data_IF_287675832813
#
_entry.id   IF_287675832813
#
_cell.length_a   1.000
_cell.length_b   1.000
_cell.length_c   1.000
_cell.angle_alpha   90.00
_cell.angle_beta   90.00
_cell.angle_gamma   90.00
#
_symmetry.space_group_name_H-M   'P 1'
#
loop_
_entity.id
_entity.type
_entity.pdbx_description
1 polymer ?
#
# COMPACT_ATOMS: atom_id res chain seq x y z
N UNK A 1 -22.76 -14.42 29.83
CA UNK A 1 -21.83 -14.42 28.75
C UNK A 1 -21.52 -14.31 27.67
N UNK A 2 -22.28 -15.02 27.28
CA UNK A 2 -22.96 -15.45 25.73
C UNK A 2 -23.29 -14.15 25.14
N UNK A 3 -23.95 -13.15 25.73
CA UNK A 3 -24.24 -12.07 25.18
C UNK A 3 -23.28 -10.94 24.84
N UNK A 4 -22.44 -10.91 26.09
CA UNK A 4 -21.40 -9.96 25.81
C UNK A 4 -20.26 -10.36 24.64
N UNK A 5 -20.10 -11.75 24.71
CA UNK A 5 -19.11 -12.47 23.39
C UNK A 5 -19.65 -12.10 22.38
N UNK A 6 -21.10 -12.22 21.79
CA UNK A 6 -21.74 -11.84 20.45
C UNK A 6 -21.09 -10.42 20.39
N UNK A 7 -21.76 -9.35 21.43
CA UNK A 7 -21.36 -7.90 21.24
C UNK A 7 -19.91 -7.22 20.99
N UNK A 8 -19.24 -7.79 21.37
CA UNK A 8 -17.59 -7.92 21.12
C UNK A 8 -17.31 -7.99 19.97
N UNK A 9 -17.75 -9.44 19.59
CA UNK A 9 -18.01 -9.90 18.22
C UNK A 9 -18.69 -9.01 16.95
N UNK A 10 -19.79 -8.00 17.33
CA UNK A 10 -20.01 -7.59 16.29
C UNK A 10 -19.36 -6.57 16.00
N UNK A 11 -18.74 -6.18 17.46
CA UNK A 11 -18.30 -4.86 17.23
C UNK A 11 -16.92 -4.92 16.62
N UNK A 12 -16.34 -5.46 16.53
CA UNK A 12 -15.05 -6.22 16.06
C UNK A 12 -15.20 -6.47 14.65
N UNK A 13 -16.24 -7.03 13.94
CA UNK A 13 -16.91 -7.20 12.23
C UNK A 13 -17.13 -5.82 12.04
N UNK A 14 -17.93 -5.34 12.77
CA UNK A 14 -18.33 -4.30 12.17
C UNK A 14 -17.04 -3.04 12.34
N UNK A 15 -15.92 -2.95 12.38
CA UNK A 15 -14.99 -2.51 12.70
C UNK A 15 -13.93 -2.54 11.66
N UNK A 16 -13.74 -3.74 11.34
CA UNK A 16 -13.07 -4.61 10.09
C UNK A 16 -13.93 -4.03 8.97
N UNK A 17 -14.53 -4.18 8.60
CA UNK A 17 -15.82 -4.01 7.50
C UNK A 17 -15.26 -2.25 6.76
N UNK A 18 -15.82 -1.71 8.09
CA UNK A 18 -15.68 -0.43 8.17
C UNK A 18 -13.93 -0.01 7.70
N UNK A 19 -12.85 -0.45 8.01
CA UNK A 19 -11.59 -0.65 7.37
C UNK A 19 -11.27 -1.12 5.83
N UNK A 20 -12.13 -1.85 5.80
CA UNK A 20 -11.44 -2.61 4.16
C UNK A 20 -12.64 -1.98 2.94
N UNK A 21 -13.22 -0.97 3.27
CA UNK A 21 -13.97 0.09 2.56
C UNK A 21 -15.42 -1.15 2.17
N UNK A 22 -16.25 -1.32 3.24
CA UNK A 22 -17.40 -2.17 2.77
C UNK A 22 -18.69 -1.02 2.66
N UNK A 23 -18.27 0.34 3.58
CA UNK A 23 -19.05 1.29 2.67
C UNK A 23 -18.87 1.83 1.30
N UNK A 24 -17.88 0.99 0.33
CA UNK A 24 -17.59 2.19 -1.12
C UNK A 24 -16.08 2.22 -0.75
N UNK A 25 -15.64 1.92 -2.05
CA UNK A 25 -13.76 3.19 -2.33
C UNK A 25 -15.27 4.55 -2.33
N UNK A 26 -13.53 4.87 -1.68
CA UNK A 26 -14.15 6.82 -1.22
C UNK A 26 -14.39 7.58 -2.89
N UNK A 27 -15.22 8.22 -3.25
CA UNK A 27 -15.41 8.58 -4.72
C UNK A 27 -14.17 9.33 -5.42
N UNK A 28 -13.20 9.78 -4.15
CA UNK A 28 -11.89 10.26 -4.67
C UNK A 28 -11.11 9.16 -5.74
N UNK A 29 -11.00 8.16 -5.02
CA UNK A 29 -10.42 6.88 -5.76
C UNK A 29 -11.22 5.69 -6.59
N UNK A 30 -12.60 6.67 -6.92
CA UNK A 30 -13.30 6.19 -8.59
C UNK A 30 -12.41 6.54 -9.28
N UNK A 31 -11.49 5.86 -9.81
CA UNK A 31 -10.29 6.26 -10.86
C UNK A 31 -9.11 5.79 -10.62
N UNK A 32 -8.27 5.79 -9.50
CA UNK A 32 -7.12 5.08 -8.48
C UNK A 32 -8.13 3.77 -8.67
N UNK A 33 -8.27 2.76 -9.97
CA UNK A 33 -7.66 1.42 -10.20
C UNK A 33 -6.40 1.38 -10.00
N UNK A 34 -5.41 0.92 -9.56
CA UNK A 34 -4.31 -0.09 -9.59
C UNK A 34 -4.05 -0.75 -10.60
N UNK A 35 -4.98 -0.95 -11.68
CA UNK A 35 -4.71 -1.39 -12.83
C UNK A 35 -3.85 -1.59 -13.58
N UNK A 36 -2.84 -3.27 -12.94
CA UNK A 36 -1.68 -3.49 -13.52
C UNK A 36 -0.21 -2.49 -14.13
N UNK A 37 -0.86 -1.32 -13.80
CA UNK A 37 0.66 -0.73 -13.83
C UNK A 37 1.45 -0.72 -12.54
N UNK A 38 1.53 -1.16 -11.59
CA UNK A 38 2.72 -2.21 -10.49
C UNK A 38 3.17 -2.96 -11.82
N UNK A 39 2.79 -4.19 -12.15
CA UNK A 39 3.63 -5.00 -13.08
C UNK A 39 4.33 -4.80 -14.02
N UNK A 40 3.55 -3.33 -14.64
CA UNK A 40 4.75 -2.92 -15.89
C UNK A 40 5.54 -2.00 -15.57
N UNK A 41 5.65 -1.12 -14.15
CA UNK A 41 6.33 -0.01 -13.96
C UNK A 41 7.90 -0.87 -13.21
N UNK A 42 7.45 -2.07 -12.65
CA UNK A 42 8.75 -2.91 -12.18
C UNK A 42 10.33 -2.46 -13.18
N UNK A 43 10.02 -2.54 -14.38
CA UNK A 43 11.50 -2.18 -14.99
C UNK A 43 11.80 -0.65 -14.86
N UNK A 44 10.37 0.28 -14.18
CA UNK A 44 11.44 1.69 -14.43
C UNK A 44 11.92 2.03 -13.36
N UNK A 45 11.49 1.56 -12.19
CA UNK A 45 12.62 1.43 -10.73
C UNK A 45 14.00 0.96 -10.76
N UNK A 46 14.33 1.17 -11.70
CA UNK A 46 16.18 1.53 -12.01
C UNK A 46 16.52 2.54 -10.49
N UNK A 47 16.60 2.37 -9.22
CA UNK A 47 16.87 2.98 -8.41
C UNK A 47 18.49 3.63 -8.50
N UNK A 48 18.19 4.66 -9.14
CA UNK A 48 19.08 5.24 -9.48
C UNK A 48 20.42 4.64 -9.04
N UNK A 49 21.59 4.17 -9.85
CA UNK A 49 23.00 3.62 -9.12
C UNK A 49 23.63 4.90 -8.60
N UNK A 50 23.80 4.60 -7.43
CA UNK A 50 24.85 5.62 -6.60
C UNK A 50 26.20 5.86 -7.11
N UNK A 51 26.30 6.91 -8.19
CA UNK A 51 27.10 7.24 -8.60
C UNK A 51 28.13 8.03 -7.57
N UNK A 52 28.51 6.92 -6.53
CA UNK A 52 29.58 7.41 -5.76
C UNK A 52 30.91 6.56 -5.49
N UNK A 53 31.27 6.36 -6.70
CA UNK A 53 32.32 5.20 -6.82
C UNK A 53 33.33 5.75 -7.72
N UNK A 54 33.29 7.20 -8.32
CA UNK A 54 34.07 7.58 -9.01
C UNK A 54 34.85 8.62 -7.89
N UNK A 55 35.40 8.37 -6.77
CA UNK A 55 35.97 9.44 -5.73
C UNK A 55 37.44 8.80 -5.31
N UNK A 56 37.84 8.03 -6.50
CA UNK A 56 39.16 7.77 -6.38
C UNK A 56 40.22 7.81 -7.55
N UNK A 57 41.25 8.65 -7.84
CA UNK A 57 41.96 9.69 -7.55
C UNK A 57 43.17 10.35 -8.38
N UNK A 58 44.04 11.14 -8.33
CA UNK A 58 44.64 11.33 -9.54
C UNK A 58 45.67 10.59 -10.19
N UNK A 59 46.19 10.53 -10.83
CA UNK A 59 47.21 10.12 -11.37
C UNK A 59 47.99 10.66 -12.72
N UNK A 60 48.47 11.97 -12.57
CA UNK A 60 48.93 12.64 -14.13
C UNK A 60 49.61 13.78 -13.60
#
# INVERSE_FOLDING_TARGET
>A
MRILFFLVLLANVAVLAFGQGFMGTPPSEQGRTPRLLSERNQHIVEFGEARLADTERPAG
#
